data_IF_623470588108
#
_entry.id   IF_623470588108
#
_cell.length_a   1.000
_cell.length_b   1.000
_cell.length_c   1.000
_cell.angle_alpha   90.00
_cell.angle_beta   90.00
_cell.angle_gamma   90.00
#
_symmetry.space_group_name_H-M   'P 1'
#
loop_
_entity.id
_entity.type
_entity.pdbx_description
1 polymer ?
#
# COMPACT_ATOMS: atom_id res chain seq x y z
N UNK A 1 -26.31 -7.27 -34.88
CA UNK A 1 -26.27 -6.55 -33.25
C UNK A 1 -24.07 -6.93 -33.82
N UNK A 2 -23.65 -7.61 -34.79
CA UNK A 2 -22.06 -6.77 -35.28
C UNK A 2 -21.78 -5.75 -35.24
N UNK A 3 -22.67 -4.36 -36.11
CA UNK A 3 -22.08 -3.56 -35.95
C UNK A 3 -21.71 -2.47 -35.43
N UNK A 4 -22.29 -2.59 -33.85
CA UNK A 4 -21.87 -1.78 -33.35
C UNK A 4 -20.69 -2.41 -32.07
N UNK A 5 -19.92 -3.36 -32.51
CA UNK A 5 -18.81 -3.98 -31.89
C UNK A 5 -17.63 -3.35 -32.60
N UNK A 6 -17.57 -3.15 -33.95
CA UNK A 6 -16.39 -2.90 -34.73
C UNK A 6 -16.62 -1.74 -34.80
N UNK A 7 -17.53 -0.95 -34.70
CA UNK A 7 -17.29 0.75 -34.28
C UNK A 7 -16.57 1.05 -33.02
N UNK A 8 -16.97 0.24 -32.13
CA UNK A 8 -16.54 0.55 -30.68
C UNK A 8 -15.04 0.18 -31.06
N UNK A 9 -14.53 -1.13 -31.13
CA UNK A 9 -12.93 -1.14 -31.61
C UNK A 9 -12.39 -0.19 -31.85
N UNK A 10 -12.73 0.50 -33.05
CA UNK A 10 -12.15 1.02 -33.87
C UNK A 10 -12.57 2.73 -33.38
N UNK A 11 -12.96 2.89 -32.24
CA UNK A 11 -12.80 4.18 -31.79
C UNK A 11 -12.06 4.26 -30.46
N UNK A 12 -11.60 2.75 -30.41
CA UNK A 12 -10.58 2.68 -29.38
C UNK A 12 -9.32 2.89 -30.20
N UNK A 13 -9.07 2.43 -31.10
CA UNK A 13 -7.98 2.54 -31.75
C UNK A 13 -7.59 4.35 -32.29
N UNK A 14 -8.79 4.45 -32.60
CA UNK A 14 -8.31 5.89 -33.18
C UNK A 14 -8.30 6.99 -31.63
N UNK A 15 -8.76 6.84 -30.76
CA UNK A 15 -8.73 7.19 -29.49
C UNK A 15 -7.02 7.07 -28.64
N UNK A 16 -6.54 6.04 -28.94
CA UNK A 16 -5.17 6.14 -28.20
C UNK A 16 -4.19 6.59 -29.52
N UNK A 17 -4.42 7.02 -30.39
CA UNK A 17 -3.17 7.85 -31.50
C UNK A 17 -3.46 9.08 -30.98
N UNK A 18 -4.72 9.76 -30.48
CA UNK A 18 -4.93 11.24 -29.90
C UNK A 18 -4.62 11.72 -29.24
N UNK A 19 -3.82 13.26 -28.66
CA UNK A 19 -3.59 13.88 -27.78
C UNK A 19 -3.97 13.51 -26.68
N UNK A 20 -3.12 13.29 -25.60
CA UNK A 20 -3.78 13.25 -24.18
C UNK A 20 -4.90 13.96 -23.25
N UNK A 21 -4.96 15.27 -23.70
CA UNK A 21 -6.20 16.17 -23.42
C UNK A 21 -7.25 15.75 -24.16
N UNK A 22 -7.06 15.28 -25.42
CA UNK A 22 -8.83 14.62 -26.19
C UNK A 22 -8.77 13.51 -25.52
N UNK A 23 -8.25 12.31 -25.40
CA UNK A 23 -8.44 11.21 -24.52
C UNK A 23 -9.30 11.66 -23.16
N UNK A 24 -8.67 12.41 -22.55
CA UNK A 24 -9.46 12.92 -21.21
C UNK A 24 -10.52 13.16 -21.46
N UNK A 25 -10.91 13.94 -22.23
CA UNK A 25 -12.62 14.65 -22.77
C UNK A 25 -13.21 14.47 -23.07
N UNK A 26 -12.64 13.90 -24.25
CA UNK A 26 -13.64 12.82 -24.78
C UNK A 26 -13.49 11.47 -25.36
N UNK A 27 -12.49 10.66 -24.46
CA UNK A 27 -12.57 9.33 -24.87
C UNK A 27 -12.36 8.49 -23.47
N UNK A 28 -13.17 7.37 -23.48
CA UNK A 28 -12.58 6.34 -22.08
C UNK A 28 -11.44 5.67 -22.43
N UNK A 29 -10.50 5.63 -21.46
CA UNK A 29 -9.36 4.75 -21.43
C UNK A 29 -9.21 4.60 -20.27
N UNK A 30 -9.19 2.97 -20.16
CA UNK A 30 -8.91 2.64 -19.15
C UNK A 30 -7.56 2.16 -18.07
N UNK A 31 -6.42 2.40 -19.67
CA UNK A 31 -5.08 2.63 -19.18
C UNK A 31 -4.50 3.73 -18.42
N UNK A 32 -5.15 5.19 -18.92
CA UNK A 32 -4.99 6.33 -18.90
C UNK A 32 -5.55 6.68 -16.97
N UNK A 33 -7.19 5.81 -17.12
CA UNK A 33 -8.05 6.37 -15.84
C UNK A 33 -7.34 6.54 -14.38
N UNK A 34 -6.66 5.00 -14.61
CA UNK A 34 -5.31 4.42 -13.39
C UNK A 34 -4.48 5.70 -12.64
N UNK A 35 -4.08 6.47 -14.15
CA UNK A 35 -3.29 7.52 -13.64
C UNK A 35 -4.15 8.40 -12.64
N UNK A 36 -5.52 8.84 -13.47
CA UNK A 36 -5.76 10.14 -13.26
C UNK A 36 -6.53 9.64 -12.16
N UNK A 37 -6.95 8.68 -11.16
CA UNK A 37 -7.23 8.23 -10.02
C UNK A 37 -6.05 8.15 -9.11
N UNK A 38 -4.89 7.49 -9.88
CA UNK A 38 -3.58 7.67 -8.58
C UNK A 38 -3.07 9.63 -8.22
N UNK A 39 -3.41 10.10 -9.33
CA UNK A 39 -2.97 11.54 -8.89
C UNK A 39 -3.97 12.25 -8.51
N UNK A 40 -5.66 11.82 -8.70
CA UNK A 40 -6.65 12.32 -7.44
C UNK A 40 -6.59 11.58 -5.84
N UNK A 41 -5.89 10.58 -5.72
CA UNK A 41 -5.47 10.23 -4.79
C UNK A 41 -4.55 10.74 -3.89
N UNK A 42 -3.49 10.69 -4.37
CA UNK A 42 -2.23 11.74 -4.31
C UNK A 42 -2.09 13.27 -3.51
N UNK A 43 -3.21 14.27 -4.58
CA UNK A 43 -4.07 15.67 -4.08
C UNK A 43 -4.64 15.40 -2.57
N UNK A 44 -5.56 14.11 -2.68
CA UNK A 44 -6.17 14.57 -1.35
C UNK A 44 -5.66 14.09 -0.54
N UNK A 45 -4.55 13.21 -0.85
CA UNK A 45 -3.77 12.73 0.64
C UNK A 45 -2.38 14.21 0.85
N UNK A 46 -2.20 15.12 0.02
CA UNK A 46 -1.57 16.17 0.24
C UNK A 46 -2.38 17.34 1.17
N UNK A 47 -3.86 17.25 0.81
CA UNK A 47 -4.84 17.98 1.48
C UNK A 47 -4.84 17.60 2.64
N UNK A 48 -5.24 16.28 2.81
CA UNK A 48 -5.27 15.55 4.02
C UNK A 48 -4.12 16.08 5.06
N UNK A 49 -2.64 16.19 4.19
CA UNK A 49 -1.51 16.74 5.14
C UNK A 49 -1.80 17.87 5.47
N UNK A 50 -1.92 19.19 4.08
CA UNK A 50 -1.98 20.26 4.22
C UNK A 50 -3.04 20.82 5.79
N UNK A 51 -4.19 20.44 5.93
CA UNK A 51 -5.11 20.34 6.62
C UNK A 51 -4.48 20.23 8.05
N UNK A 52 -3.87 19.29 8.54
CA UNK A 52 -3.55 19.10 9.41
C UNK A 52 -2.14 19.89 10.05
N UNK A 53 -1.10 19.83 8.95
CA UNK A 53 -0.18 20.97 9.71
C UNK A 53 -0.71 22.04 9.89
N UNK A 54 -1.38 22.81 8.43
CA UNK A 54 -1.81 24.28 8.65
C UNK A 54 -3.37 24.80 8.40
N UNK A 55 -4.28 23.81 9.10
CA UNK A 55 -5.43 23.63 8.80
C UNK A 55 -5.70 24.51 10.46
N UNK A 56 -5.56 25.83 10.31
CA UNK A 56 -5.74 26.64 12.03
C UNK A 56 -7.02 27.88 11.60
N UNK A 57 -7.86 27.48 10.65
CA UNK A 57 -9.07 28.53 10.59
C UNK A 57 -9.78 28.27 11.26
N UNK A 58 -10.04 29.91 11.44
CA UNK A 58 -11.52 29.92 12.93
C UNK A 58 -12.58 29.28 12.91
N UNK A 59 -12.77 28.78 11.41
CA UNK A 59 -14.11 27.70 11.06
C UNK A 59 -13.88 26.31 11.36
N UNK A 60 -12.85 25.60 11.43
CA UNK A 60 -12.18 24.42 11.90
C UNK A 60 -12.57 24.73 13.80
N UNK A 61 -12.24 25.44 14.24
CA UNK A 61 -12.02 25.84 15.64
C UNK A 61 -13.58 25.52 16.30
N UNK A 62 -14.43 25.72 15.54
CA UNK A 62 -15.78 25.96 15.64
C UNK A 62 -16.20 24.63 15.85
N UNK A 63 -15.79 23.61 15.46
CA UNK A 63 -16.18 22.46 15.53
C UNK A 63 -16.12 21.64 17.22
N UNK A 64 -17.49 21.70 17.73
CA UNK A 64 -17.88 21.31 19.20
C UNK A 64 -16.94 20.39 19.80
N UNK A 65 -16.64 19.61 18.68
CA UNK A 65 -16.00 18.04 19.34
C UNK A 65 -14.38 17.76 20.48
N UNK A 66 -14.05 19.07 19.91
CA UNK A 66 -12.79 19.16 20.35
C UNK A 66 -13.07 20.37 21.10
N UNK A 67 -12.02 20.06 22.84
CA UNK A 67 -12.66 21.58 23.24
C UNK A 67 -11.14 22.65 23.04
N UNK A 68 -10.90 22.95 21.85
CA UNK A 68 -10.49 24.50 21.56
C UNK A 68 -8.54 23.50 21.51
N UNK A 69 -8.54 22.69 21.00
CA UNK A 69 -6.95 21.67 21.51
C UNK A 69 -6.68 21.64 19.72
N UNK A 70 -5.71 22.71 19.37
CA UNK A 70 -5.36 22.68 18.09
C UNK A 70 -5.14 21.09 17.48
N UNK A 71 -4.51 20.47 18.21
CA UNK A 71 -3.96 18.87 17.46
C UNK A 71 -5.01 17.99 17.60
N UNK A 72 -6.09 17.99 18.06
CA UNK A 72 -7.59 17.68 17.70
C UNK A 72 -8.27 18.07 16.68
N UNK A 73 -8.06 19.01 16.14
CA UNK A 73 -8.40 19.77 15.11
C UNK A 73 -7.81 19.35 13.87
N UNK A 74 -6.59 19.30 13.79
CA UNK A 74 -5.69 18.43 12.79
C UNK A 74 -6.52 17.32 12.61
N UNK A 75 -6.19 16.27 13.82
CA UNK A 75 -6.44 14.71 13.31
C UNK A 75 -7.81 14.40 13.18
N UNK A 76 -8.80 14.98 13.43
CA UNK A 76 -9.89 15.11 12.87
C UNK A 76 -10.42 15.79 11.74
N UNK A 77 -9.43 16.70 11.36
CA UNK A 77 -9.58 17.18 9.67
C UNK A 77 -9.10 15.89 8.68
N UNK A 78 -7.94 15.25 8.85
CA UNK A 78 -7.14 14.39 8.35
C UNK A 78 -8.18 13.06 8.09
N UNK A 79 -9.26 12.80 9.07
CA UNK A 79 -10.52 11.66 9.28
C UNK A 79 -11.62 12.23 8.43
N UNK A 80 -11.84 13.63 8.37
CA UNK A 80 -12.63 13.99 7.29
C UNK A 80 -12.38 14.27 6.05
N UNK A 81 -11.21 14.22 5.53
CA UNK A 81 -10.52 14.26 4.30
C UNK A 81 -10.58 12.91 3.59
N UNK A 82 -10.04 12.13 4.42
CA UNK A 82 -10.10 10.10 4.80
C UNK A 82 -11.42 10.24 4.47
N UNK A 83 -12.59 10.43 4.78
CA UNK A 83 -13.75 9.94 4.95
C UNK A 83 -14.49 10.25 3.46
N UNK A 84 -14.13 11.55 2.96
CA UNK A 84 -15.08 11.96 1.80
C UNK A 84 -13.63 11.07 0.63
N UNK A 85 -12.63 11.28 0.75
CA UNK A 85 -11.78 10.10 -0.13
C UNK A 85 -11.98 8.62 -0.34
N UNK A 86 -12.42 7.99 1.12
CA UNK A 86 -12.89 6.91 1.35
C UNK A 86 -13.93 6.66 0.63
N UNK A 87 -15.18 7.42 0.51
CA UNK A 87 -16.07 7.33 0.50
C UNK A 87 -16.60 7.26 -1.29
N UNK A 88 -15.72 8.39 -1.80
CA UNK A 88 -15.82 8.54 -3.16
C UNK A 88 -15.36 7.15 -3.73
N UNK A 89 -13.94 6.59 -3.26
CA UNK A 89 -13.39 5.20 -3.75
C UNK A 89 -14.05 4.13 -3.75
N UNK A 90 -15.45 3.91 -2.31
CA UNK A 90 -15.92 3.07 -2.24
C UNK A 90 -16.99 3.22 -3.28
N UNK A 91 -17.87 4.08 -3.37
CA UNK A 91 -18.87 4.52 -4.46
C UNK A 91 -17.93 4.02 -5.80
N UNK A 92 -17.18 4.23 -5.88
CA UNK A 92 -16.75 3.82 -7.40
C UNK A 92 -16.35 2.40 -7.34
N UNK A 93 -16.10 1.73 -6.46
CA UNK A 93 -15.64 0.31 -6.00
C UNK A 93 -17.21 -0.26 -6.51
N UNK A 94 -18.47 0.02 -5.30
CA UNK A 94 -19.74 -0.21 -5.80
C UNK A 94 -20.32 -0.75 -7.51
N UNK A 95 -20.25 0.52 -7.99
CA UNK A 95 -20.00 0.96 -9.11
C UNK A 95 -19.81 -0.01 -10.42
N UNK A 96 -18.41 -0.15 -10.01
CA UNK A 96 -17.64 -0.82 -10.59
C UNK A 96 -17.61 -2.44 -10.44
N UNK A 97 -17.82 -2.53 -9.63
CA UNK A 97 -17.76 -3.90 -9.18
C UNK A 97 -18.69 -5.33 -10.40
N UNK A 98 -18.07 -5.99 -10.78
CA UNK A 98 -18.62 -7.33 -11.55
C UNK A 98 -18.21 -6.67 -12.94
N UNK A 99 -17.89 -5.87 -13.34
CA UNK A 99 -17.24 -5.37 -14.64
C UNK A 99 -16.47 -6.06 -15.08
N UNK A 100 -17.03 -6.91 -16.18
CA UNK A 100 -15.72 -7.97 -16.74
C UNK A 100 -15.19 -8.21 -18.21
N UNK A 101 -16.03 -6.80 -18.97
CA UNK A 101 -15.30 -6.62 -20.25
C UNK A 101 -15.25 -5.10 -20.65
N UNK A 102 -14.73 -5.15 -21.45
CA UNK A 102 -14.34 -3.26 -22.30
C UNK A 102 -15.70 -3.11 -23.22
N UNK A 103 -16.35 -2.07 -23.04
CA UNK A 103 -17.30 -1.45 -24.08
C UNK A 103 -18.93 -1.73 -23.33
N UNK A 104 -18.87 -2.45 -21.74
CA UNK A 104 -19.87 -2.17 -20.91
C UNK A 104 -20.25 -1.13 -20.38
N UNK A 105 -21.05 -0.55 -19.53
CA UNK A 105 -21.67 1.08 -19.34
C UNK A 105 -20.78 1.28 -18.14
N UNK A 106 -20.36 0.16 -17.22
CA UNK A 106 -19.78 0.25 -16.06
C UNK A 106 -18.33 0.42 -16.34
N UNK A 107 -17.53 -0.04 -17.47
CA UNK A 107 -16.50 0.47 -18.27
C UNK A 107 -16.24 1.96 -18.66
N UNK A 108 -17.15 2.15 -19.22
CA UNK A 108 -17.38 3.67 -19.18
C UNK A 108 -17.42 4.72 -18.44
N UNK A 109 -18.22 4.32 -17.53
CA UNK A 109 -18.59 5.09 -16.24
C UNK A 109 -17.04 5.18 -15.52
N UNK A 110 -15.85 3.50 -15.53
CA UNK A 110 -14.77 3.98 -15.00
C UNK A 110 -13.95 4.70 -15.62
N UNK A 111 -13.91 4.60 -16.95
CA UNK A 111 -12.54 5.35 -17.99
C UNK A 111 -13.13 6.77 -18.45
N UNK A 112 -14.44 7.39 -18.35
CA UNK A 112 -15.01 8.23 -18.75
C UNK A 112 -15.61 9.79 -17.77
N UNK A 113 -16.41 10.00 -18.32
CA UNK A 113 -16.89 11.23 -17.53
C UNK A 113 -16.37 11.99 -15.93
N UNK A 114 -15.40 12.18 -16.24
CA UNK A 114 -14.47 12.92 -15.53
C UNK A 114 -14.95 13.81 -14.91
N UNK A 115 -15.78 14.95 -15.31
CA UNK A 115 -16.18 16.11 -14.61
C UNK A 115 -17.01 15.68 -13.99
N UNK A 116 -18.32 14.56 -14.16
CA UNK A 116 -19.28 14.31 -12.86
C UNK A 116 -18.70 13.73 -11.71
N UNK A 117 -17.17 12.95 -12.17
CA UNK A 117 -16.49 12.25 -10.55
C UNK A 117 -15.52 13.36 -10.44
N UNK A 118 -15.44 14.58 -10.65
CA UNK A 118 -14.86 15.64 -10.27
C UNK A 118 -15.74 16.34 -8.90
N UNK A 119 -16.22 16.39 -9.55
CA UNK A 119 -17.54 17.11 -8.90
C UNK A 119 -18.15 15.91 -7.61
N UNK A 120 -18.73 14.50 -8.46
CA UNK A 120 -18.74 13.98 -6.96
C UNK A 120 -17.69 14.01 -6.17
N UNK A 121 -16.44 13.78 -6.32
CA UNK A 121 -15.11 13.81 -5.28
C UNK A 121 -15.58 15.31 -4.39
N UNK A 122 -15.32 16.41 -5.09
CA UNK A 122 -14.91 17.57 -4.43
C UNK A 122 -16.73 17.73 -2.95
N UNK A 123 -17.93 17.21 -3.58
CA UNK A 123 -18.71 17.08 -3.05
C UNK A 123 -18.55 16.34 -1.43
N UNK A 124 -18.04 15.05 -1.95
CA UNK A 124 -18.14 14.03 -0.93
C UNK A 124 -16.86 14.65 0.38
N UNK A 125 -16.00 15.46 -0.53
CA UNK A 125 -14.96 16.32 0.69
C UNK A 125 -15.46 17.34 1.41
N UNK A 126 -16.57 17.79 0.54
CA UNK A 126 -16.94 18.95 1.35
C UNK A 126 -17.92 18.17 2.40
N UNK A 127 -18.67 17.76 1.94
CA UNK A 127 -19.87 16.79 2.69
C UNK A 127 -19.15 16.60 3.95
N UNK A 128 -18.24 15.86 4.26
CA UNK A 128 -17.10 15.25 4.87
C UNK A 128 -16.95 16.23 6.20
N UNK A 129 -16.81 17.46 5.88
CA UNK A 129 -17.11 18.32 7.30
C UNK A 129 -18.47 19.33 7.54
N UNK A 130 -19.33 18.79 7.50
CA UNK A 130 -21.06 18.55 7.81
C UNK A 130 -21.02 17.55 8.65
N UNK A 131 -19.49 16.35 8.85
CA UNK A 131 -20.42 15.05 9.63
C UNK A 131 -19.61 15.36 11.14
N UNK A 132 -20.63 15.10 12.26
CA UNK A 132 -20.89 15.48 13.54
C UNK A 132 -19.38 14.94 13.99
N UNK A 133 -18.35 15.42 15.02
CA UNK A 133 -17.11 14.93 15.48
C UNK A 133 -17.65 12.98 15.89
N UNK A 134 -18.46 13.04 16.65
CA UNK A 134 -18.38 11.74 17.09
C UNK A 134 -18.78 10.72 16.09
N UNK A 135 -19.45 10.92 15.11
CA UNK A 135 -18.92 10.08 13.61
C UNK A 135 -17.64 9.91 12.92
N UNK A 136 -17.10 10.76 13.16
CA UNK A 136 -15.68 11.30 13.04
C UNK A 136 -14.74 10.47 13.77
N UNK A 137 -14.85 10.44 14.91
CA UNK A 137 -14.52 9.70 16.09
C UNK A 137 -14.61 8.28 15.96
N UNK A 138 -15.81 7.28 15.43
CA UNK A 138 -15.97 6.55 14.70
C UNK A 138 -15.47 6.08 13.94
N UNK A 139 -15.35 6.76 12.80
CA UNK A 139 -15.11 6.39 11.29
C UNK A 139 -13.55 6.20 11.57
N UNK A 140 -12.78 6.95 12.71
CA UNK A 140 -11.03 6.97 12.73
C UNK A 140 -11.25 5.37 13.83
N UNK A 141 -12.05 4.73 14.54
CA UNK A 141 -11.88 3.45 15.04
C UNK A 141 -12.18 2.71 13.51
N UNK A 142 -13.10 2.48 12.37
CA UNK A 142 -13.18 1.85 11.18
C UNK A 142 -11.80 2.08 10.40
N UNK A 143 -11.58 3.22 10.60
CA UNK A 143 -9.96 3.04 9.64
C UNK A 143 -8.89 2.57 9.83
N UNK A 144 -8.67 2.25 11.19
CA UNK A 144 -7.85 1.44 11.75
C UNK A 144 -7.70 -0.01 11.35
N UNK A 145 -9.16 -0.61 11.63
CA UNK A 145 -9.38 -1.73 10.75
C UNK A 145 -9.25 -1.83 9.27
N UNK A 146 -9.64 -0.77 8.41
CA UNK A 146 -9.49 -0.39 6.94
C UNK A 146 -7.76 -0.63 6.71
N UNK A 147 -7.07 -0.18 7.30
CA UNK A 147 -5.65 0.71 7.12
C UNK A 147 -5.09 -1.25 7.21
N UNK A 148 -5.54 -2.02 8.51
CA UNK A 148 -5.14 -3.64 8.59
C UNK A 148 -5.56 -4.29 7.29
N UNK A 149 -6.69 -4.07 6.68
CA UNK A 149 -7.09 -4.92 5.69
C UNK A 149 -5.86 -3.86 4.65
N UNK A 150 -5.65 -2.84 3.99
CA UNK A 150 -4.86 -2.38 3.24
C UNK A 150 -3.66 -3.19 3.41
N UNK A 151 -2.96 -3.03 4.60
CA UNK A 151 -1.41 -4.15 4.64
C UNK A 151 -1.68 -5.53 4.57
N UNK A 152 -2.36 -6.06 4.66
CA UNK A 152 -3.10 -7.30 4.07
C UNK A 152 -2.97 -7.77 2.57
N UNK A 153 -4.04 -6.98 2.53
CA UNK A 153 -3.65 -6.63 0.60
C UNK A 153 -2.79 -6.27 -0.24
N UNK A 154 -1.85 -5.46 0.06
CA UNK A 154 -0.58 -5.16 0.03
C UNK A 154 0.69 -5.92 -0.05
N UNK A 155 0.40 -6.78 1.37
CA UNK A 155 1.12 -7.55 1.97
C UNK A 155 0.99 -8.79 0.52
N UNK A 156 0.14 -9.50 -0.04
CA UNK A 156 -0.51 -10.11 -0.44
C UNK A 156 0.12 -10.11 -2.16
N UNK A 157 -0.28 -9.07 -2.12
CA UNK A 157 0.19 -8.27 -3.71
C UNK A 157 1.74 -8.10 -3.72
N UNK A 158 2.66 -7.99 -2.77
CA UNK A 158 3.85 -8.07 -2.74
C UNK A 158 4.65 -9.55 -2.73
N UNK A 159 4.11 -10.48 -2.10
CA UNK A 159 4.45 -11.67 -2.34
C UNK A 159 4.12 -12.43 -3.60
N UNK A 160 2.51 -12.15 -4.29
CA UNK A 160 2.25 -12.54 -5.69
C UNK A 160 3.75 -12.02 -6.52
N UNK A 161 3.94 -10.76 -6.93
CA UNK A 161 4.59 -9.99 -7.32
C UNK A 161 6.12 -10.98 -7.43
N UNK A 162 6.51 -11.03 -5.95
CA UNK A 162 7.78 -11.77 -5.69
C UNK A 162 7.98 -13.38 -6.48
N UNK A 163 6.88 -13.58 -6.21
CA UNK A 163 6.49 -15.04 -6.91
C UNK A 163 6.34 -15.00 -8.21
N UNK A 164 5.53 -14.29 -9.10
CA UNK A 164 5.77 -13.62 -10.47
C UNK A 164 7.09 -13.63 -11.03
N UNK A 165 7.96 -12.71 -10.43
CA UNK A 165 9.56 -12.91 -10.18
C UNK A 165 10.29 -13.80 -10.28
N UNK A 166 9.72 -14.88 -9.37
CA UNK A 166 10.62 -15.93 -9.31
C UNK A 166 10.34 -17.32 -10.68
N UNK A 167 9.12 -16.74 -10.96
CA UNK A 167 8.58 -17.93 -12.19
C UNK A 167 8.98 -17.32 -13.28
N UNK A 168 8.78 -15.73 -13.44
CA UNK A 168 9.21 -14.91 -14.81
C UNK A 168 10.70 -15.48 -15.05
N UNK A 169 11.80 -15.63 -13.87
CA UNK A 169 13.33 -16.08 -13.77
C UNK A 169 13.62 -17.49 -14.12
N UNK A 170 12.76 -18.37 -13.74
CA UNK A 170 12.67 -19.70 -14.03
C UNK A 170 12.33 -20.92 -15.67
N UNK A 171 11.92 -19.62 -16.24
CA UNK A 171 11.13 -19.56 -17.26
C UNK A 171 11.94 -20.28 -18.57
N UNK A 172 12.42 -21.54 -19.12
CA UNK A 172 12.97 -22.45 -19.94
C UNK A 172 13.46 -21.04 -21.42
N UNK A 173 12.85 -19.96 -21.42
CA UNK A 173 13.12 -19.11 -22.73
C UNK A 173 14.93 -18.60 -22.50
N UNK A 174 15.02 -18.33 -21.21
CA UNK A 174 16.58 -17.59 -21.23
C UNK A 174 17.27 -18.53 -20.14
N UNK A 175 17.08 -19.90 -20.09
CA UNK A 175 17.94 -20.62 -18.53
C UNK A 175 19.06 -20.44 -18.59
N UNK A 176 20.29 -20.52 -19.22
CA UNK A 176 21.71 -20.47 -19.33
C UNK A 176 22.33 -19.18 -18.87
N UNK A 177 21.95 -17.79 -19.27
CA UNK A 177 22.23 -16.55 -18.34
C UNK A 177 21.68 -15.67 -17.67
N UNK A 178 19.90 -16.33 -17.64
CA UNK A 178 19.22 -15.52 -16.27
C UNK A 178 19.68 -16.39 -15.01
N UNK A 179 19.85 -17.96 -14.82
CA UNK A 179 20.21 -18.26 -13.85
C UNK A 179 21.41 -17.64 -12.64
N UNK A 180 22.42 -17.28 -13.49
CA UNK A 180 23.44 -16.62 -12.68
C UNK A 180 23.04 -15.63 -12.01
N UNK A 181 22.45 -14.56 -13.32
CA UNK A 181 22.24 -13.20 -13.09
C UNK A 181 20.75 -13.24 -11.72
N UNK A 182 19.94 -14.59 -11.61
CA UNK A 182 18.99 -14.01 -10.50
C UNK A 182 19.52 -14.75 -9.52
N UNK A 183 20.44 -15.76 -9.41
CA UNK A 183 21.15 -16.22 -7.93
C UNK A 183 22.13 -14.84 -7.66
N UNK A 184 22.72 -14.28 -8.45
CA UNK A 184 23.79 -13.33 -7.84
C UNK A 184 22.48 -12.02 -7.67
N UNK A 185 21.46 -12.03 -8.26
CA UNK A 185 20.33 -11.07 -7.33
C UNK A 185 20.11 -11.29 -6.03
N UNK A 186 19.89 -12.77 -5.83
CA UNK A 186 19.02 -13.39 -4.72
C UNK A 186 20.02 -13.23 -3.40
N UNK A 187 21.91 -13.28 -3.47
CA UNK A 187 22.59 -13.30 -2.95
C UNK A 187 22.69 -12.21 -2.70
N UNK A 188 22.85 -11.00 -3.61
CA UNK A 188 22.73 -9.49 -3.25
C UNK A 188 21.77 -9.01 -2.38
N UNK A 189 20.72 -9.60 -2.77
CA UNK A 189 19.32 -9.00 -1.60
C UNK A 189 19.45 -9.85 -0.32
N UNK A 190 20.17 -10.87 -0.29
CA UNK A 190 20.51 -11.51 1.08
C UNK A 190 21.79 -10.93 2.08
N UNK A 191 22.62 -10.29 1.07
CA UNK A 191 23.54 -9.58 1.67
C UNK A 191 23.33 -8.38 1.73
N UNK A 192 22.23 -7.79 1.35
CA UNK A 192 22.15 -6.38 1.74
C UNK A 192 20.81 -6.50 3.44
N UNK A 193 19.68 -7.60 3.10
CA UNK A 193 19.20 -8.03 4.17
C UNK A 193 20.16 -7.90 5.60
N UNK A 194 21.15 -8.96 5.11
CA UNK A 194 22.52 -9.12 6.13
C UNK A 194 22.91 -7.12 6.51
N UNK A 195 23.56 -6.92 5.92
CA UNK A 195 24.27 -5.64 6.20
C UNK A 195 23.22 -4.34 6.66
N UNK A 196 21.76 -4.62 6.01
CA UNK A 196 20.83 -3.68 6.99
C UNK A 196 20.54 -4.11 8.46
N UNK A 197 20.85 -5.14 9.35
CA UNK A 197 20.66 -5.68 10.00
C UNK A 197 21.90 -5.36 11.51
N UNK A 198 22.88 -5.52 10.53
CA UNK A 198 24.27 -5.10 11.09
C UNK A 198 23.82 -3.72 11.73
N UNK A 199 23.57 -3.04 10.28
CA UNK A 199 23.51 -1.65 10.57
C UNK A 199 22.14 -0.70 11.62
N UNK A 200 21.28 -1.31 11.79
CA UNK A 200 20.59 -1.16 12.78
C UNK A 200 21.10 -1.26 14.14
N UNK A 201 21.47 -2.83 14.62
CA UNK A 201 22.60 -2.71 15.52
C UNK A 201 23.39 -1.84 15.92
N UNK A 202 23.82 -1.61 14.92
CA UNK A 202 24.59 -0.11 15.34
C UNK A 202 24.01 1.23 15.81
N UNK A 203 23.25 1.42 14.83
CA UNK A 203 22.33 2.70 15.18
C UNK A 203 21.71 2.37 16.25
N UNK A 204 20.85 1.41 16.17
CA UNK A 204 19.40 1.63 16.96
C UNK A 204 19.11 0.84 18.49
N UNK A 205 20.84 0.01 18.04
CA UNK A 205 20.59 -0.89 20.02
C UNK A 205 22.24 -0.22 20.31
N UNK A 206 22.78 0.71 20.10
CA UNK A 206 24.13 1.20 20.86
C UNK A 206 24.49 0.74 22.32
N UNK A 207 23.37 0.32 23.54
CA UNK A 207 23.29 0.35 24.50
C UNK A 207 22.61 -0.89 25.08
N UNK A 208 22.83 -2.07 25.99
CA UNK A 208 22.70 -3.25 25.80
C UNK A 208 20.82 -2.72 27.07
N UNK A 209 20.48 -1.61 27.72
CA UNK A 209 19.22 -1.31 27.90
C UNK A 209 18.49 -1.06 26.87
N UNK A 210 18.78 -0.88 25.69
CA UNK A 210 17.66 -0.79 24.20
C UNK A 210 16.93 -2.41 23.84
N UNK A 211 16.34 -3.02 25.35
CA UNK A 211 16.05 -4.65 25.00
C UNK A 211 14.91 -4.70 23.91
N UNK A 212 14.27 -3.82 23.47
CA UNK A 212 13.28 -3.80 22.60
C UNK A 212 13.69 -3.37 21.43
N UNK A 213 14.59 -3.10 21.19
CA UNK A 213 15.57 -2.24 19.62
C UNK A 213 16.57 -4.31 19.46
N UNK A 214 16.83 -4.36 20.93
CA UNK A 214 17.84 -5.36 20.46
C UNK A 214 16.55 -6.39 20.44
N UNK A 215 15.37 -7.07 21.00
CA UNK A 215 14.14 -7.92 20.62
C UNK A 215 13.80 -7.69 19.07
N UNK A 216 13.18 -6.61 18.55
CA UNK A 216 12.69 -6.50 17.18
C UNK A 216 14.03 -6.70 16.33
N UNK A 217 14.92 -6.26 16.50
CA UNK A 217 16.23 -6.97 15.24
C UNK A 217 16.67 -7.50 15.05
N UNK A 218 16.54 -8.52 16.88
CA UNK A 218 17.32 -10.11 16.48
C UNK A 218 16.26 -10.84 16.40
N UNK A 219 14.94 -10.97 16.72
CA UNK A 219 13.59 -11.60 15.95
C UNK A 219 13.08 -11.41 14.99
N UNK A 220 13.58 -10.01 14.00
CA UNK A 220 13.83 -9.87 12.30
C UNK A 220 14.81 -11.12 11.93
N UNK A 221 16.29 -11.24 12.55
CA UNK A 221 17.21 -11.95 11.85
C UNK A 221 16.62 -13.61 12.15
N UNK A 222 16.02 -13.50 13.62
CA UNK A 222 15.55 -15.48 13.14
C UNK A 222 14.29 -15.50 12.21
N UNK A 223 13.56 -14.62 11.99
CA UNK A 223 12.66 -14.95 11.06
C UNK A 223 13.40 -14.78 9.36
N UNK A 224 13.91 -13.93 9.11
CA UNK A 224 14.58 -13.72 8.16
C UNK A 224 15.42 -15.34 7.86
N UNK A 225 16.37 -15.92 8.80
CA UNK A 225 17.04 -17.12 8.74
C UNK A 225 16.20 -18.18 8.41
N UNK A 226 14.56 -18.39 9.29
CA UNK A 226 13.44 -19.43 9.12
C UNK A 226 12.63 -18.94 7.90
N UNK A 227 12.85 -18.11 7.34
CA UNK A 227 11.71 -18.38 5.50
C UNK A 227 13.23 -18.51 4.78
N UNK A 228 14.44 -18.07 4.44
CA UNK A 228 15.84 -19.01 4.35
C UNK A 228 15.54 -20.53 4.41
N UNK A 229 15.53 -21.13 5.73
CA UNK A 229 15.41 -22.44 5.78
C UNK A 229 14.29 -23.36 5.05
N UNK A 230 13.05 -22.73 5.20
CA UNK A 230 11.52 -23.15 5.06
C UNK A 230 11.79 -23.05 3.07
N UNK A 231 12.06 -21.73 2.72
CA UNK A 231 12.37 -21.71 1.16
C UNK A 231 13.18 -22.99 0.89
N UNK A 232 14.68 -22.83 0.87
CA UNK A 232 15.36 -24.21 0.60
C UNK A 232 15.32 -25.47 1.11
N UNK A 233 14.04 -25.73 1.95
CA UNK A 233 13.88 -27.37 1.94
C UNK A 233 13.54 -27.95 1.07
N UNK A 234 14.02 -29.18 0.62
CA UNK A 234 13.81 -30.04 -0.48
C UNK A 234 12.27 -29.83 -1.15
N UNK A 235 11.54 -30.59 0.15
CA UNK A 235 10.12 -30.45 -0.44
C UNK A 235 9.76 -28.86 -1.29
N UNK A 236 10.31 -27.80 -0.24
CA UNK A 236 9.54 -27.18 -0.49
C UNK A 236 10.09 -26.17 -2.39
N UNK A 237 11.44 -26.62 -2.24
CA UNK A 237 12.87 -25.65 -3.18
C UNK A 237 12.09 -24.67 -4.33
N UNK A 238 11.62 -23.87 -3.47
CA UNK A 238 11.36 -22.28 -4.07
C UNK A 238 12.62 -21.26 -3.74
N UNK A 239 13.71 -21.98 -3.95
CA UNK A 239 14.87 -21.14 -4.16
C UNK A 239 15.46 -20.43 -3.40
N UNK A 240 16.69 -19.60 -3.39
CA UNK A 240 16.96 -18.39 -2.88
C UNK A 240 16.14 -16.49 -3.13
N UNK A 241 15.55 -16.60 -4.76
CA UNK A 241 15.04 -15.36 -4.65
C UNK A 241 14.25 -15.20 -4.07
N UNK A 242 13.14 -15.82 -3.43
CA UNK A 242 12.17 -15.33 -3.05
C UNK A 242 12.04 -14.61 -1.59
N UNK A 243 12.91 -15.93 -0.77
CA UNK A 243 13.49 -15.38 0.76
C UNK A 243 14.68 -14.00 0.70
N UNK A 244 15.38 -14.14 -0.14
CA UNK A 244 16.28 -13.04 -0.76
C UNK A 244 14.98 -11.88 -0.75
N UNK A 245 14.16 -11.15 -1.45
CA UNK A 245 13.29 -9.97 -1.64
C UNK A 245 12.53 -10.27 -0.77
N UNK A 246 11.86 -11.35 0.10
CA UNK A 246 10.95 -11.06 1.58
C UNK A 246 11.81 -10.03 2.16
N UNK A 247 13.12 -11.01 2.35
CA UNK A 247 13.71 -10.64 3.24
C UNK A 247 14.27 -8.89 3.30
N UNK A 248 14.30 -7.92 2.22
CA UNK A 248 14.54 -7.00 1.87
C UNK A 248 13.27 -6.05 2.45
N UNK A 249 11.73 -6.41 2.20
CA UNK A 249 10.66 -6.58 2.99
C UNK A 249 10.18 -6.55 4.14
N UNK A 250 10.77 -7.72 5.14
CA UNK A 250 11.09 -7.72 6.56
C UNK A 250 11.72 -6.77 7.07
N UNK A 251 13.19 -6.69 6.07
CA UNK A 251 14.39 -5.54 6.95
C UNK A 251 13.95 -4.56 7.12
N UNK A 252 13.22 -3.89 5.89
CA UNK A 252 12.68 -2.64 6.10
C UNK A 252 11.41 -2.40 6.63
N UNK A 253 10.63 -3.33 7.15
CA UNK A 253 9.46 -3.03 8.18
C UNK A 253 10.10 -3.04 9.58
N UNK A 254 10.92 -3.79 9.86
CA UNK A 254 11.68 -3.69 11.38
C UNK A 254 12.56 -2.11 11.10
N UNK A 255 12.71 -1.71 10.46
CA UNK A 255 13.84 -0.67 10.29
C UNK A 255 12.67 0.78 10.42
N UNK A 256 11.77 0.24 9.52
CA UNK A 256 10.63 1.69 9.87
C UNK A 256 10.01 1.46 11.16
N UNK A 257 10.11 0.38 11.76
CA UNK A 257 8.63 0.25 12.77
C UNK A 257 9.93 0.84 13.66
N UNK A 258 11.36 0.78 14.09
CA UNK A 258 12.11 1.55 14.79
C UNK A 258 12.20 3.21 14.87
N UNK A 259 11.99 3.11 13.38
CA UNK A 259 11.97 4.81 13.14
C UNK A 259 10.93 5.39 13.59
N UNK A 260 9.66 4.66 13.61
CA UNK A 260 8.23 5.23 14.30
C UNK A 260 8.53 5.33 15.41
N UNK A 261 9.64 4.94 16.37
CA UNK A 261 9.23 5.30 18.16
C UNK A 261 9.47 6.54 18.30
N UNK A 262 8.75 6.55 19.71
CA UNK A 262 8.20 8.17 20.00
C UNK A 262 9.66 8.78 20.28
N UNK A 263 10.00 10.17 20.16
CA UNK A 263 11.42 10.78 20.09
C UNK A 263 11.99 10.73 21.52
N UNK A 264 11.45 11.03 22.53
CA UNK A 264 11.88 10.48 23.92
C UNK A 264 12.37 9.38 24.95
N UNK A 265 11.50 8.32 23.89
CA UNK A 265 12.33 6.82 24.20
C UNK A 265 13.10 6.01 22.87
N UNK A 266 13.57 6.87 21.98
CA UNK A 266 14.46 6.41 20.96
C UNK A 266 15.41 6.33 21.50
N UNK A 267 15.86 4.90 21.34
CA UNK A 267 17.69 4.38 21.15
C UNK A 267 18.26 4.93 19.92
N UNK A 268 18.96 5.76 19.84
CA UNK A 268 19.31 6.10 18.84
C UNK A 268 20.88 6.49 18.93
N UNK A 269 21.71 5.89 18.59
CA UNK A 269 23.72 6.63 18.62
C UNK A 269 23.28 8.38 17.91
N UNK A 270 23.78 9.33 19.29
CA UNK A 270 23.03 10.63 18.75
C UNK A 270 24.15 10.89 17.33
N UNK A 271 23.85 11.73 16.37
CA UNK A 271 24.75 11.82 15.11
C UNK A 271 24.47 13.53 15.25
N UNK A 272 25.23 14.12 15.32
CA UNK A 272 25.66 15.71 15.50
C UNK A 272 25.05 16.19 14.09
N UNK A 273 23.74 16.39 13.99
CA UNK A 273 23.41 17.10 12.79
C UNK A 273 22.53 18.81 12.75
N UNK A 274 22.32 19.35 14.33
CA UNK A 274 21.59 20.44 14.39
C UNK A 274 21.02 21.18 13.41
N UNK A 275 21.55 21.09 11.99
CA UNK A 275 20.72 21.75 11.43
C UNK A 275 20.57 21.00 9.64
N UNK A 276 20.69 19.99 9.29
CA UNK A 276 20.44 18.99 8.43
C UNK A 276 18.95 18.94 8.78
N UNK A 277 18.45 18.41 9.95
CA UNK A 277 17.42 17.70 10.14
C UNK A 277 15.56 18.20 9.60
N UNK A 278 15.35 18.97 9.04
CA UNK A 278 14.43 19.36 9.07
C UNK A 278 14.13 19.45 7.49
N UNK A 279 15.09 20.08 6.34
CA UNK A 279 15.20 19.06 5.45
C UNK A 279 15.24 17.86 5.15
N UNK A 280 15.68 17.00 5.78
CA UNK A 280 15.14 15.98 5.80
C UNK A 280 14.29 15.15 6.01
N UNK A 281 13.81 15.22 7.22
CA UNK A 281 12.56 15.25 7.60
C UNK A 281 11.21 15.27 6.60
N UNK A 282 11.21 16.44 5.53
CA UNK A 282 10.55 17.06 4.19
C UNK A 282 10.60 16.10 3.31
N UNK A 283 12.28 15.45 3.12
CA UNK A 283 12.23 14.73 2.02
C UNK A 283 11.61 13.98 2.39
N UNK A 284 11.76 13.28 3.91
CA UNK A 284 11.28 11.54 3.94
C UNK A 284 9.81 11.75 4.47
N UNK A 285 9.15 12.53 4.36
CA UNK A 285 7.73 12.77 4.40
C UNK A 285 7.20 12.79 2.81
N UNK A 286 7.92 13.46 1.91
CA UNK A 286 7.42 13.42 0.37
C UNK A 286 7.55 11.87 0.07
N UNK A 287 8.79 11.65 0.43
CA UNK A 287 9.24 10.07 -0.36
C UNK A 287 8.64 9.27 0.35
N UNK A 288 7.95 9.44 1.60
CA UNK A 288 6.92 8.42 2.43
C UNK A 288 5.30 8.45 1.95
N UNK A 289 4.93 9.98 1.16
CA UNK A 289 4.06 10.07 0.89
C UNK A 289 4.14 9.57 -0.74
N UNK A 290 4.58 9.63 -1.65
CA UNK A 290 5.11 9.12 -2.49
C UNK A 290 4.97 7.44 -2.72
N UNK A 291 5.51 6.51 -1.69
CA UNK A 291 5.79 5.45 -1.62
C UNK A 291 4.24 5.05 -1.18
N UNK A 292 3.31 5.69 -0.52
CA UNK A 292 1.74 4.89 0.24
C UNK A 292 1.56 5.28 -1.44
N UNK A 293 1.34 6.24 -2.26
CA UNK A 293 0.40 6.55 -2.97
C UNK A 293 1.15 5.43 -4.14
N UNK A 294 2.48 5.47 -4.96
CA UNK A 294 2.64 3.94 -5.01
C UNK A 294 2.61 2.48 -5.13
N UNK A 295 2.51 2.35 -3.54
CA UNK A 295 2.03 0.94 -3.21
C UNK A 295 0.45 0.94 -3.60
N UNK A 296 -0.43 1.72 -3.41
CA UNK A 296 -1.75 1.61 -3.52
C UNK A 296 -1.91 1.41 -5.06
N UNK A 297 -1.23 2.03 -6.04
CA UNK A 297 -1.35 2.29 -7.31
C UNK A 297 -1.26 0.89 -7.47
N UNK A 298 0.12 0.04 -7.53
CA UNK A 298 0.75 -1.29 -7.72
C UNK A 298 -0.02 -1.94 -7.07
N UNK A 299 -0.72 -1.86 -5.68
CA UNK A 299 -1.48 -2.77 -5.22
C UNK A 299 -2.85 -3.13 -5.62
N UNK A 300 -3.25 -1.76 -5.94
CA UNK A 300 -4.73 -1.92 -6.96
C UNK A 300 -4.73 -2.37 -8.37
N UNK A 301 -3.92 -2.08 -8.80
CA UNK A 301 -3.47 -3.07 -10.14
C UNK A 301 -3.09 -4.03 -10.34
N UNK A 302 -2.82 -4.96 -9.11
CA UNK A 302 -2.24 -6.34 -9.28
C UNK A 302 -3.91 -7.30 -8.55
N UNK A 303 -5.09 -7.21 -9.30
CA UNK A 303 -6.40 -7.39 -9.09
C UNK A 303 -6.01 -9.03 -9.49
N UNK A 304 -5.05 -9.32 -10.63
CA UNK A 304 -4.85 -10.86 -11.31
C UNK A 304 -5.09 -11.80 -9.67
N UNK A 305 -3.84 -11.11 -8.71
CA UNK A 305 -4.06 -11.71 -7.38
C UNK A 305 -4.68 -12.58 -6.76
N UNK A 306 -6.52 -12.15 -6.97
CA UNK A 306 -7.41 -12.07 -5.92
C UNK A 306 -8.20 -12.37 -6.96
N UNK A 307 -8.52 -12.93 -8.45
CA UNK A 307 -8.99 -13.77 -9.15
C UNK A 307 -9.02 -15.22 -8.86
N UNK A 308 -10.06 -15.91 -8.58
CA UNK A 308 -10.07 -17.31 -7.93
C UNK A 308 -10.39 -18.03 -9.37
N UNK A 309 -10.41 -17.65 -10.10
CA UNK A 309 -11.07 -18.48 -12.09
C UNK A 309 -9.27 -18.03 -12.23
N UNK A 310 -8.55 -18.75 -12.59
CA UNK A 310 -7.30 -18.98 -13.60
C UNK A 310 -7.06 -19.48 -15.08
N UNK A 311 -8.18 -19.89 -15.11
CA UNK A 311 -8.18 -20.78 -16.64
C UNK A 311 -9.30 -20.18 -17.38
N UNK A 312 -8.89 -18.75 -18.40
CA UNK A 312 -9.40 -18.59 -19.61
C UNK A 312 -8.43 -17.92 -20.41
N UNK A 313 -8.15 -18.57 -21.88
CA UNK A 313 -7.08 -17.42 -22.43
C UNK A 313 -8.34 -15.99 -22.61
N UNK A 314 -7.39 -15.10 -22.21
CA UNK A 314 -6.97 -13.71 -22.21
C UNK A 314 -7.65 -13.30 -23.43
N UNK A 315 -8.98 -13.01 -23.19
CA UNK A 315 -9.39 -12.20 -24.96
C UNK A 315 -9.22 -11.12 -25.11
N UNK A 316 -9.10 -10.11 -26.68
CA UNK A 316 -8.59 -8.72 -26.58
C UNK A 316 -10.13 -7.91 -25.89
N UNK A 317 -11.16 -8.25 -25.66
CA UNK A 317 -11.64 -7.41 -25.17
C UNK A 317 -11.89 -7.47 -23.42
N UNK A 318 -11.31 -8.23 -22.62
CA UNK A 318 -10.84 -8.24 -21.15
C UNK A 318 -10.09 -7.02 -20.89
N UNK A 319 -10.39 -6.94 -19.59
CA UNK A 319 -10.01 -6.08 -18.35
C UNK A 319 -8.84 -5.74 -18.28
N UNK A 320 -7.60 -4.93 -18.49
CA UNK A 320 -6.14 -4.52 -18.08
C UNK A 320 -5.89 -4.62 -16.58
N UNK A 321 -7.01 -4.42 -15.51
CA UNK A 321 -7.11 -4.98 -14.32
C UNK A 321 -9.30 -4.71 -13.56
N UNK A 322 -8.63 -5.77 -12.78
CA UNK A 322 -10.30 -5.58 -11.95
C UNK A 322 -10.65 -4.36 -11.23
N UNK A 323 -11.22 -3.41 -12.29
CA UNK A 323 -11.73 -1.97 -11.32
C UNK A 323 -12.70 -2.17 -10.03
N UNK A 324 -13.30 -2.77 -9.58
CA UNK A 324 -14.09 -2.79 -8.50
C UNK A 324 -12.65 -3.05 -7.23
N UNK A 325 -11.80 -4.32 -7.69
CA UNK A 325 -10.91 -4.14 -6.61
C UNK A 325 -9.49 -3.27 -6.55
N UNK A 326 -9.43 -2.84 -8.06
CA UNK A 326 -8.51 -1.49 -7.43
C UNK A 326 -9.20 -0.24 -6.73
N UNK A 327 -10.53 0.02 -6.70
CA UNK A 327 -11.26 1.74 -6.12
C UNK A 327 -11.05 0.43 -4.57
N UNK A 328 -11.24 -0.82 -4.54
CA UNK A 328 -10.98 -0.98 -3.08
C UNK A 328 -10.03 -0.92 -1.98
N UNK A 329 -8.92 -0.98 -3.48
CA UNK A 329 -7.51 -0.69 -2.20
C UNK A 329 -7.26 0.88 -2.47
N UNK A 330 -7.88 1.40 -3.21
CA UNK A 330 -7.89 3.12 -3.12
C UNK A 330 -8.48 3.20 -1.57
N UNK A 331 -9.76 2.74 -1.56
CA UNK A 331 -10.78 3.11 -0.66
C UNK A 331 -9.99 2.57 0.65
N UNK A 332 -9.42 2.01 0.88
CA UNK A 332 -8.39 0.86 2.34
C UNK A 332 -7.27 1.89 2.10
N UNK A 333 -6.60 2.34 1.19
CA UNK A 333 -5.75 3.20 1.26
C UNK A 333 -5.77 4.62 1.82
N UNK A 334 -7.02 4.79 1.28
CA UNK A 334 -6.94 6.47 2.34
C UNK A 334 -7.31 6.35 3.49
N UNK A 335 -8.20 5.07 4.37
CA UNK A 335 -8.20 4.98 5.66
C UNK A 335 -6.48 4.63 6.43
N UNK A 336 -6.03 4.06 5.29
CA UNK A 336 -4.66 3.63 5.68
C UNK A 336 -3.74 5.41 6.00
N UNK A 337 -3.48 5.73 4.80
CA UNK A 337 -3.01 7.02 4.62
C UNK A 337 -3.29 8.09 5.74
N UNK A 338 -4.58 8.20 6.08
CA UNK A 338 -5.11 8.52 7.42
C UNK A 338 -4.32 8.11 8.87
N UNK A 339 -4.64 7.09 9.03
CA UNK A 339 -3.75 6.75 10.23
C UNK A 339 -2.54 6.72 10.20
N UNK A 340 -1.64 6.65 8.94
CA UNK A 340 0.03 7.07 9.12
C UNK A 340 0.03 9.12 9.48
N UNK A 341 -0.88 9.58 8.80
CA UNK A 341 -1.11 10.96 9.25
C UNK A 341 -1.22 11.27 10.37
N UNK A 342 -2.41 10.74 11.49
CA UNK A 342 -2.68 10.72 12.66
C UNK A 342 -1.26 10.01 13.85
N UNK A 343 -0.94 9.11 13.55
CA UNK A 343 -0.09 8.20 13.72
C UNK A 343 -0.42 7.07 14.88
N UNK A 344 -1.30 7.00 13.99
CA UNK A 344 -2.35 5.83 14.65
C UNK A 344 -2.96 5.91 15.99
N UNK A 345 -3.25 7.15 16.29
CA UNK A 345 -3.34 7.65 17.86
C UNK A 345 -4.62 8.40 17.69
N UNK A 346 -5.71 8.87 17.83
CA UNK A 346 -6.31 9.96 17.88
C UNK A 346 -5.93 11.57 19.10
N UNK A 347 -5.18 10.67 19.88
CA UNK A 347 -4.93 11.73 21.02
C UNK A 347 -3.33 12.05 21.17
N UNK A 348 -2.41 11.65 20.19
CA UNK A 348 -0.96 11.85 20.16
C UNK A 348 -1.00 12.74 19.05
N UNK A 349 0.02 14.04 19.96
CA UNK A 349 0.64 14.60 18.60
C UNK A 349 1.66 14.57 17.69
N UNK A 350 1.10 14.85 16.58
CA UNK A 350 2.16 15.09 15.20
C UNK A 350 2.87 15.98 14.77
N UNK A 351 4.15 15.83 15.00
CA UNK A 351 4.96 17.21 14.49
C UNK A 351 4.66 17.46 12.94
N UNK A 352 4.62 18.77 12.59
CA UNK A 352 5.25 19.31 11.05
C UNK A 352 5.94 18.15 10.64
N UNK A 353 5.59 17.52 9.00
CA UNK A 353 6.09 17.12 8.61
C UNK A 353 6.89 15.78 8.92
N UNK A 354 6.24 15.15 9.73
CA UNK A 354 5.93 13.61 10.56
C UNK A 354 4.73 12.83 10.17
N UNK A 355 5.30 11.96 9.91
CA UNK A 355 4.46 10.71 9.27
C UNK A 355 4.68 9.68 10.61
N UNK A 356 3.52 8.67 10.77
CA UNK A 356 3.88 7.05 11.72
C UNK A 356 5.35 7.24 12.75
N UNK A 357 4.28 8.27 13.64
CA UNK A 357 5.11 8.37 15.20
C UNK A 357 4.50 8.24 15.92
N UNK A 358 4.92 6.94 16.80
CA UNK A 358 4.21 6.85 18.36
C UNK A 358 4.09 4.98 18.29
N UNK A 359 4.10 4.79 19.87
CA UNK A 359 4.17 3.64 19.59
C UNK A 359 3.35 2.35 19.07
N UNK A 360 2.27 2.79 18.60
CA UNK A 360 1.10 2.19 17.82
C UNK A 360 1.57 2.07 16.55
N UNK A 361 2.19 2.82 15.89
CA UNK A 361 2.57 2.82 14.46
C UNK A 361 4.15 1.92 14.93
N UNK A 362 4.89 1.76 15.30
CA UNK A 362 6.06 0.87 15.59
C UNK A 362 5.11 -0.43 15.55
N UNK A 363 4.31 -1.15 16.92
CA UNK A 363 3.60 -1.93 16.97
C UNK A 363 3.47 -2.70 15.15
N UNK A 364 2.27 -2.13 14.38
CA UNK A 364 1.89 -2.07 13.73
C UNK A 364 2.84 -2.82 12.67
N UNK A 365 3.96 -2.05 12.31
CA UNK A 365 5.00 -2.30 11.24
C UNK A 365 5.41 -3.52 11.98
N UNK A 366 5.51 -3.69 13.11
CA UNK A 366 6.38 -5.12 13.59
C UNK A 366 5.10 -6.51 13.56
N UNK A 367 3.76 -6.17 13.97
CA UNK A 367 3.34 -7.06 13.59
C UNK A 367 2.69 -7.38 12.20
N UNK A 368 2.85 -6.53 11.64
CA UNK A 368 3.20 -6.86 9.90
C UNK A 368 3.86 -7.27 9.15
N UNK A 369 4.93 -6.81 10.19
CA UNK A 369 6.20 -8.32 9.81
C UNK A 369 6.12 -9.50 10.08
N UNK A 370 5.70 -9.49 11.27
CA UNK A 370 5.19 -11.21 11.90
C UNK A 370 4.48 -12.04 10.78
N UNK A 371 2.80 -11.50 10.48
CA UNK A 371 2.05 -11.48 9.42
C UNK A 371 2.67 -11.84 8.36
N UNK A 372 3.26 -10.90 7.82
CA UNK A 372 4.69 -11.32 6.21
C UNK A 372 4.77 -12.51 6.76
N UNK A 373 5.98 -12.81 6.92
CA UNK A 373 6.46 -13.94 7.19
C UNK A 373 5.50 -15.07 7.17
N UNK A 374 4.44 -14.59 8.20
CA UNK A 374 3.42 -16.09 8.71
C UNK A 374 2.96 -16.46 7.25
N UNK A 375 2.47 -15.38 6.51
CA UNK A 375 1.70 -15.65 5.03
C UNK A 375 2.51 -16.44 4.17
N UNK A 376 4.44 -15.72 4.09
CA UNK A 376 5.01 -16.38 2.87
C UNK A 376 5.26 -17.59 3.28
N UNK A 377 5.57 -17.62 4.46
CA UNK A 377 6.06 -19.33 4.77
C UNK A 377 4.95 -20.11 4.42
N UNK A 378 3.40 -20.07 5.13
CA UNK A 378 1.91 -20.42 4.74
C UNK A 378 1.74 -20.42 3.10
N UNK A 379 2.14 -19.88 2.33
CA UNK A 379 1.88 -19.53 0.93
C UNK A 379 2.84 -20.76 0.37
N UNK A 380 4.18 -21.29 0.42
CA UNK A 380 4.85 -22.09 0.43
C UNK A 380 4.52 -23.38 0.65
N UNK A 381 4.22 -23.85 1.98
CA UNK A 381 4.02 -25.17 2.97
C UNK A 381 2.39 -25.47 2.51
N UNK A 382 1.21 -24.50 2.54
CA UNK A 382 0.68 -25.07 1.90
C UNK A 382 0.17 -25.81 1.07
N UNK A 383 0.81 -25.98 -0.70
CA UNK A 383 0.47 -26.83 -1.70
C UNK A 383 1.25 -28.43 -1.56
N UNK A 384 2.20 -28.28 -0.39
CA UNK A 384 2.57 -29.37 0.06
C UNK A 384 1.52 -30.09 0.93
N UNK A 385 1.22 -29.49 1.86
CA UNK A 385 0.13 -30.34 2.59
C UNK A 385 -0.95 -30.49 2.03
N UNK A 386 -1.82 -29.64 1.48
CA UNK A 386 -2.60 -30.67 0.21
C UNK A 386 -2.50 -31.54 -0.63
N UNK A 387 -1.47 -31.65 -1.31
CA UNK A 387 -0.49 -32.89 -2.02
C UNK A 387 -0.68 -33.99 -1.44
N UNK A 388 -0.37 -33.73 0.12
CA UNK A 388 0.46 -34.83 0.76
C UNK A 388 -0.89 -35.92 1.34
N UNK A 389 -2.02 -34.88 1.64
CA UNK A 389 -3.80 -35.08 1.94
C UNK A 389 -4.03 -36.12 1.12
N UNK A 390 -4.01 -35.81 -0.43
CA UNK A 390 -4.34 -35.97 -1.49
C UNK A 390 -3.77 -37.48 -1.74
N UNK A 391 -2.72 -37.96 -1.47
CA UNK A 391 -1.97 -39.12 -1.77
C UNK A 391 -1.88 -40.33 -0.51
N UNK A 392 -2.39 -39.67 0.26
CA UNK A 392 -2.58 -41.04 1.52
C UNK A 392 -4.26 -41.77 1.11
N UNK A 393 -4.17 -42.83 0.57
CA UNK A 393 -5.47 -43.93 0.85
C UNK A 393 -6.09 -44.17 2.23
N UNK A 394 -7.02 -44.02 2.25
CA UNK A 394 -7.81 -43.75 3.18
C UNK A 394 -7.89 -45.11 3.76
#
# INVERSE_FOLDING_TARGET
MEGTANSNADRYAKLMEGSWWTQFRRGSNPWMARYVYGLMFLITNLLAWAVRDYGTSTEMERLKGCHGGKDCVGTEGVLRVSLGCFTFYFTMFLSTAGTSKLHEARESWHSGWWSAKLFLMIALMVLAFFVPSAAIQLYGEIAHFGAGVFLLIQLLSIISFIKWLNDYCQSEKYADRCHIHVMLLATTAYVVCMLGIILMYIWYAPEPSCLLNIFFITWTLVLLQLMTSVSLHEKVNAGFLTPGFMGLYVVFLCWSAIRSEPPEERCIKEAEAATKGLWLNIISFIVAVIAIVIATFSTGIDSKCFQFRKDETQAEDDLPYGFGFFHLVFATGAMYFAMLLIGWSAHNDMKRWTIDVGWTSTWVRIVNEWLAVCVYIWTLVAPIISKSRQTTPA
#
